data_IF_389592827001
#
_entry.id   IF_389592827001
#
_cell.length_a   1.000
_cell.length_b   1.000
_cell.length_c   1.000
_cell.angle_alpha   90.00
_cell.angle_beta   90.00
_cell.angle_gamma   90.00
#
_symmetry.space_group_name_H-M   'P 1'
#
loop_
_entity.id
_entity.type
_entity.pdbx_description
1 polymer ?
#
# COMPACT_ATOMS: atom_id res chain seq x y z
N UNK A 1 -24.34 2.78 71.16
CA UNK A 1 -23.92 2.78 70.44
C UNK A 1 -24.28 1.09 69.79
N UNK A 2 -24.57 0.26 68.71
CA UNK A 2 -25.05 0.35 67.45
C UNK A 2 -24.13 -0.93 66.94
N UNK A 3 -24.54 -1.58 67.12
CA UNK A 3 -23.93 -3.18 66.36
C UNK A 3 -25.14 -3.10 65.28
N UNK A 4 -23.99 -2.19 64.45
CA UNK A 4 -25.14 -1.90 62.69
C UNK A 4 -24.34 -3.09 61.73
N UNK A 5 -23.87 -4.17 61.91
CA UNK A 5 -23.54 -4.85 60.93
C UNK A 5 -23.36 -6.34 61.68
N UNK A 6 -24.47 -7.45 61.01
CA UNK A 6 -24.42 -8.93 61.26
C UNK A 6 -22.64 -9.29 60.35
N UNK A 7 -22.07 -10.36 60.62
CA UNK A 7 -21.30 -10.71 59.82
C UNK A 7 -22.40 -11.41 58.85
N UNK A 8 -23.17 -12.10 58.47
CA UNK A 8 -23.51 -12.41 57.35
C UNK A 8 -23.75 -10.93 56.47
N UNK A 9 -24.32 -10.02 56.70
CA UNK A 9 -24.37 -8.59 55.76
C UNK A 9 -23.43 -8.63 55.05
N UNK A 10 -22.02 -8.40 55.63
CA UNK A 10 -20.49 -8.36 55.89
C UNK A 10 -20.37 -9.89 54.28
N UNK A 11 -20.85 -10.53 54.21
CA UNK A 11 -20.78 -12.20 53.82
C UNK A 11 -20.89 -11.55 52.79
N UNK A 12 -22.21 -11.06 52.69
CA UNK A 12 -23.09 -10.79 51.12
C UNK A 12 -22.60 -9.61 50.49
N UNK A 13 -22.14 -8.95 50.89
CA UNK A 13 -22.07 -7.57 51.02
C UNK A 13 -20.18 -7.73 50.11
N UNK A 14 -19.06 -8.33 50.90
CA UNK A 14 -17.65 -9.13 50.30
C UNK A 14 -18.27 -9.96 48.89
N UNK A 15 -18.92 -11.13 48.80
CA UNK A 15 -19.33 -11.45 48.30
C UNK A 15 -20.09 -11.04 46.42
N UNK A 16 -21.08 -10.13 46.75
CA UNK A 16 -21.81 -9.09 45.93
C UNK A 16 -20.52 -8.62 45.30
N UNK A 17 -19.70 -7.38 45.89
CA UNK A 17 -18.03 -6.83 45.53
C UNK A 17 -17.55 -7.32 44.77
N UNK A 18 -17.04 -8.70 44.96
CA UNK A 18 -16.24 -9.36 44.44
C UNK A 18 -16.76 -10.11 43.11
N UNK A 19 -18.14 -10.48 43.15
CA UNK A 19 -18.66 -10.96 41.49
C UNK A 19 -18.89 -9.82 40.86
N UNK A 20 -19.10 -8.66 41.52
CA UNK A 20 -19.22 -7.19 40.18
C UNK A 20 -17.46 -7.28 40.16
N UNK A 21 -16.64 -7.35 40.83
CA UNK A 21 -15.56 -6.78 40.07
C UNK A 21 -14.46 -7.86 39.76
N UNK A 22 -15.27 -9.49 39.55
CA UNK A 22 -14.68 -10.30 38.48
C UNK A 22 -15.36 -10.52 37.12
N UNK A 23 -16.76 -9.59 36.84
CA UNK A 23 -16.92 -9.04 35.57
C UNK A 23 -16.17 -7.98 34.99
N UNK A 24 -15.44 -6.70 35.83
CA UNK A 24 -14.69 -6.07 35.22
C UNK A 24 -13.61 -6.54 34.57
N UNK A 25 -13.06 -6.09 33.37
CA UNK A 25 -11.98 -6.21 32.99
C UNK A 25 -10.85 -5.67 33.99
N UNK A 26 -9.67 -6.46 34.35
CA UNK A 26 -8.63 -6.10 34.49
C UNK A 26 -8.66 -4.74 35.02
N UNK A 27 -8.53 -3.92 35.57
CA UNK A 27 -7.96 -2.17 36.26
C UNK A 27 -6.47 -1.44 35.49
N UNK A 28 -5.85 -2.29 35.36
CA UNK A 28 -4.58 -2.63 34.28
C UNK A 28 -4.84 -2.75 33.10
N UNK A 29 -5.90 -3.11 32.74
CA UNK A 29 -6.36 -2.86 30.78
C UNK A 29 -6.81 -1.68 30.69
N UNK A 30 -7.19 -1.00 31.62
CA UNK A 30 -7.85 0.54 31.25
C UNK A 30 -6.70 1.40 30.88
N UNK A 31 -5.58 1.02 31.55
CA UNK A 31 -4.06 2.17 31.61
C UNK A 31 -3.71 1.71 30.45
N UNK A 32 -3.48 0.35 29.50
CA UNK A 32 -2.75 0.13 29.07
C UNK A 32 -2.73 1.20 27.65
N UNK A 33 -1.65 1.04 27.12
CA UNK A 33 -1.47 1.97 26.25
C UNK A 33 -1.68 0.86 24.19
N UNK A 34 -1.91 1.65 23.12
CA UNK A 34 -1.70 0.66 21.63
C UNK A 34 -0.60 0.72 21.65
N UNK A 35 0.14 -0.72 21.35
CA UNK A 35 1.66 -1.07 21.32
C UNK A 35 1.60 -1.13 19.87
N UNK A 36 1.96 -0.43 18.69
CA UNK A 36 2.13 -0.51 17.48
C UNK A 36 3.78 -1.19 17.01
N UNK A 37 3.30 -2.33 16.67
CA UNK A 37 4.64 -2.73 15.44
C UNK A 37 3.94 -2.93 13.83
N UNK A 38 5.03 -2.56 13.34
CA UNK A 38 4.89 -3.21 12.08
C UNK A 38 5.92 -3.66 10.89
N UNK A 39 5.60 -5.11 10.54
CA UNK A 39 6.27 -5.86 9.36
C UNK A 39 6.05 -5.82 8.37
N UNK A 40 7.07 -5.93 7.54
CA UNK A 40 6.98 -6.15 5.92
C UNK A 40 7.90 -7.30 5.58
N UNK A 41 6.96 -8.39 5.09
CA UNK A 41 7.40 -9.58 4.11
C UNK A 41 8.41 -9.55 3.29
N UNK A 42 9.06 -10.59 3.01
CA UNK A 42 10.56 -10.79 2.40
C UNK A 42 10.21 -10.63 1.07
N UNK A 43 9.33 -10.52 0.32
CA UNK A 43 9.28 -10.08 -0.86
C UNK A 43 8.15 -8.72 -1.26
N UNK A 44 8.84 -8.36 -2.43
CA UNK A 44 8.24 -6.93 -2.82
C UNK A 44 8.01 -6.96 -4.23
N UNK A 45 6.64 -6.85 -4.81
CA UNK A 45 7.08 -6.19 -6.62
C UNK A 45 7.08 -4.55 -6.81
N UNK A 46 7.85 -4.31 -7.37
CA UNK A 46 8.28 -3.15 -8.26
C UNK A 46 7.56 -2.78 -9.75
N UNK A 47 6.76 -2.15 -10.15
CA UNK A 47 6.33 -1.45 -11.58
C UNK A 47 6.54 -0.14 -11.40
N UNK A 48 6.58 0.63 -12.74
CA UNK A 48 5.83 2.18 -12.77
C UNK A 48 4.80 2.39 -13.63
N UNK A 49 4.09 3.73 -13.05
CA UNK A 49 3.09 4.25 -13.98
C UNK A 49 3.77 5.27 -14.66
N UNK A 50 4.17 4.97 -16.11
CA UNK A 50 4.25 6.27 -16.85
C UNK A 50 5.93 6.66 -16.17
N UNK A 51 6.34 5.64 -16.29
CA UNK A 51 8.35 6.22 -15.86
C UNK A 51 8.12 6.55 -14.01
N UNK A 52 7.20 6.35 -13.34
CA UNK A 52 7.15 6.44 -11.86
C UNK A 52 6.67 5.37 -11.14
N UNK A 53 8.32 5.50 -10.35
CA UNK A 53 7.61 4.03 -9.55
C UNK A 53 6.82 3.65 -9.04
N UNK A 54 6.41 2.29 -8.56
CA UNK A 54 4.98 2.10 -7.76
C UNK A 54 6.05 0.67 -7.21
N UNK A 55 5.27 0.26 -5.99
CA UNK A 55 6.18 -0.94 -5.59
C UNK A 55 4.74 -1.02 -4.54
N UNK A 56 4.63 -2.64 -4.64
CA UNK A 56 3.45 -3.69 -3.61
C UNK A 56 4.42 -4.20 -3.03
N UNK A 57 3.95 -4.20 -1.64
CA UNK A 57 4.59 -4.47 -0.06
C UNK A 57 3.79 -4.92 0.30
N UNK A 58 3.80 -6.45 1.25
CA UNK A 58 2.97 -7.37 2.36
C UNK A 58 2.94 -6.88 3.42
N UNK A 59 2.36 -5.76 4.25
CA UNK A 59 2.81 -5.41 5.46
C UNK A 59 1.94 -5.91 6.45
N UNK A 60 2.30 -5.80 7.57
CA UNK A 60 1.63 -6.53 9.07
C UNK A 60 1.27 -5.39 9.79
N UNK A 61 0.34 -5.17 10.21
CA UNK A 61 0.48 -4.31 11.42
C UNK A 61 -0.26 -5.09 12.53
N UNK A 62 0.43 -5.02 13.25
CA UNK A 62 0.09 -5.71 14.80
C UNK A 62 -0.20 -4.58 16.27
N UNK A 63 -1.24 -5.23 17.01
CA UNK A 63 -1.27 -4.04 18.02
C UNK A 63 -1.23 -5.12 19.30
N UNK A 64 -0.32 -5.55 19.99
CA UNK A 64 -0.46 -5.76 21.12
C UNK A 64 -0.12 -5.50 22.71
N UNK A 65 -1.00 -3.76 22.38
CA UNK A 65 -1.27 -3.09 23.21
C UNK A 65 -3.01 -3.81 23.45
N UNK A 66 -3.50 -3.16 24.85
CA UNK A 66 -4.71 -3.76 24.76
C UNK A 66 -6.05 -2.34 25.21
N UNK A 67 -5.31 -0.98 24.18
CA UNK A 67 -6.27 -0.14 23.83
C UNK A 67 -5.96 -0.37 22.19
N UNK A 68 -7.21 0.44 21.44
CA UNK A 68 -7.32 0.19 19.88
C UNK A 68 -6.39 1.04 19.49
N UNK A 69 -5.81 0.54 18.66
CA UNK A 69 -4.64 1.38 17.37
C UNK A 69 -5.19 1.79 16.72
N UNK A 70 -5.05 3.21 16.16
CA UNK A 70 -5.23 3.86 14.73
C UNK A 70 -4.37 4.70 14.31
N UNK A 71 -3.95 3.80 13.00
CA UNK A 71 -2.92 4.57 12.17
C UNK A 71 -3.87 5.25 11.09
N UNK A 72 -3.35 6.73 11.77
CA UNK A 72 -3.38 7.90 10.64
C UNK A 72 -2.82 7.79 9.48
N UNK A 73 -2.03 7.74 9.07
CA UNK A 73 -0.81 7.50 8.17
C UNK A 73 0.19 6.18 7.83
N UNK A 74 -0.02 5.50 6.25
CA UNK A 74 1.55 4.82 6.50
C UNK A 74 1.92 5.76 5.39
N UNK A 75 3.56 5.88 5.58
CA UNK A 75 4.40 6.90 4.68
C UNK A 75 5.06 5.40 4.23
N UNK A 76 5.50 5.89 2.81
CA UNK A 76 6.78 4.93 2.30
C UNK A 76 7.96 5.74 1.89
N UNK A 77 9.40 5.50 1.95
CA UNK A 77 10.28 5.86 0.47
C UNK A 77 11.04 5.07 0.13
N UNK A 78 11.70 5.44 -1.00
CA UNK A 78 12.42 4.41 -2.26
C UNK A 78 13.66 4.94 -1.74
N UNK A 79 14.44 4.34 -1.59
CA UNK A 79 15.99 5.23 -1.33
C UNK A 79 16.89 3.72 -2.58
N UNK A 80 17.96 4.55 -3.59
CA UNK A 80 19.06 4.25 -3.65
C UNK A 80 20.19 3.91 -3.03
N UNK A 81 20.70 2.87 -2.62
CA UNK A 81 21.85 2.69 -1.61
C UNK A 81 23.07 3.15 -2.12
N UNK A 82 22.94 2.97 -3.64
CA UNK A 82 24.64 3.11 -4.33
C UNK A 82 24.65 4.93 -4.31
N UNK A 83 23.67 5.97 -4.61
CA UNK A 83 23.76 7.12 -4.59
C UNK A 83 23.35 7.90 -3.63
N UNK A 84 22.86 7.17 -2.55
CA UNK A 84 21.47 7.57 -1.29
C UNK A 84 20.71 8.71 -1.85
N UNK A 85 20.48 8.49 -3.12
CA UNK A 85 18.45 9.08 -3.14
C UNK A 85 18.09 8.61 -2.56
N UNK A 86 16.96 9.46 -2.18
CA UNK A 86 15.52 9.36 -1.78
C UNK A 86 14.23 9.55 -2.28
N UNK A 87 13.28 8.34 -2.91
CA UNK A 87 11.83 9.18 -3.27
C UNK A 87 11.12 9.28 -2.33
N UNK A 88 10.10 10.29 -1.87
CA UNK A 88 9.06 9.76 -1.17
C UNK A 88 8.03 9.51 -1.50
N UNK A 89 7.26 8.39 -1.27
CA UNK A 89 6.14 7.80 -1.60
C UNK A 89 5.18 7.95 -0.79
N UNK A 90 3.99 7.40 -1.26
CA UNK A 90 2.26 7.82 -0.45
C UNK A 90 1.98 5.95 -0.69
N UNK A 91 1.51 5.90 0.36
CA UNK A 91 0.63 4.53 0.18
C UNK A 91 -0.87 5.08 0.01
N UNK A 92 -0.93 4.46 -1.04
CA UNK A 92 -2.28 4.84 -2.03
C UNK A 92 -3.62 4.02 -1.46
N UNK A 93 -3.43 2.92 -1.69
CA UNK A 93 -4.12 1.81 -1.45
C UNK A 93 -4.14 0.72 -0.96
N UNK A 94 -4.59 -0.44 -1.03
CA UNK A 94 -4.21 -1.68 -0.13
C UNK A 94 -4.81 -2.95 -1.03
N UNK A 95 -3.89 -3.96 -1.39
CA UNK A 95 -4.77 -5.04 -1.86
C UNK A 95 -5.56 -5.61 -0.84
N UNK A 96 -6.65 -5.93 -0.58
CA UNK A 96 -7.42 -7.14 0.12
C UNK A 96 -6.96 -8.32 -0.57
N UNK A 97 -6.22 -9.30 0.56
CA UNK A 97 -6.32 -10.58 0.00
C UNK A 97 -7.30 -11.52 -0.04
N UNK A 98 -8.29 -11.38 0.91
CA UNK A 98 -9.25 -12.38 0.57
C UNK A 98 -10.49 -12.00 -0.57
N UNK A 99 -9.90 -10.93 -1.43
CA UNK A 99 -10.84 -10.58 -2.83
C UNK A 99 -9.93 -11.41 -3.93
N UNK A 100 -8.48 -11.50 -3.53
CA UNK A 100 -7.73 -12.38 -4.90
C UNK A 100 -8.86 -14.05 -4.63
N UNK A 101 -9.81 -13.65 -5.43
CA UNK A 101 -10.32 -14.83 -6.54
C UNK A 101 -9.49 -15.51 -7.25
N UNK A 102 -9.65 -16.99 -7.41
CA UNK A 102 -9.10 -17.35 -8.81
C UNK A 102 -9.92 -16.80 -10.24
N UNK A 103 -9.80 -16.11 -11.26
CA UNK A 103 -10.11 -15.13 -12.25
C UNK A 103 -10.50 -14.00 -11.74
N UNK A 104 -10.38 -12.82 -10.76
CA UNK A 104 -11.00 -12.07 -10.27
C UNK A 104 -9.90 -11.07 -10.30
N UNK A 105 -9.43 -9.96 -10.76
CA UNK A 105 -8.24 -9.12 -10.81
C UNK A 105 -8.57 -8.44 -9.26
N UNK A 106 -7.33 -8.33 -8.32
CA UNK A 106 -7.24 -8.04 -7.54
C UNK A 106 -7.68 -6.54 -7.57
N UNK A 107 -8.55 -6.44 -6.33
CA UNK A 107 -9.19 -4.60 -6.20
C UNK A 107 -8.57 -4.10 -5.07
N UNK A 108 -7.65 -2.80 -5.68
CA UNK A 108 -7.19 -2.20 -4.89
C UNK A 108 -8.36 -1.05 -3.83
N UNK A 109 -8.24 -0.99 -3.06
CA UNK A 109 -9.03 0.02 -2.29
C UNK A 109 -8.30 0.90 -1.48
N UNK A 110 -8.63 2.12 -1.67
CA UNK A 110 -8.01 2.98 -1.28
C UNK A 110 -7.73 3.28 0.36
N UNK A 111 -6.35 3.67 0.73
CA UNK A 111 -6.07 3.37 2.06
C UNK A 111 -6.54 5.36 3.11
N UNK A 112 -7.51 4.67 4.23
CA UNK A 112 -7.79 5.84 5.04
C UNK A 112 -6.98 5.29 6.09
N UNK A 113 -7.90 5.98 7.06
CA UNK A 113 -7.52 5.21 8.44
C UNK A 113 -7.72 4.53 8.96
N UNK A 114 -6.89 3.30 9.73
CA UNK A 114 -6.35 1.91 10.14
C UNK A 114 -7.28 2.06 11.60
N UNK A 115 -7.66 1.30 11.71
CA UNK A 115 -8.11 0.64 12.88
C UNK A 115 -8.00 -0.70 13.44
N UNK A 116 -6.94 -0.85 14.34
CA UNK A 116 -6.35 -2.39 14.75
C UNK A 116 -7.06 -2.10 16.59
N UNK A 117 -7.30 -3.57 16.46
CA UNK A 117 -8.15 -4.10 17.66
C UNK A 117 -6.85 -4.08 18.72
N UNK A 118 -7.17 -4.32 20.37
CA UNK A 118 -6.60 -5.06 20.87
C UNK A 118 -6.18 -6.42 20.63
N UNK A 119 -4.70 -6.94 20.53
CA UNK A 119 -4.18 -8.40 20.51
C UNK A 119 -4.69 -8.78 18.66
N UNK A 120 -4.82 -8.26 18.07
CA UNK A 120 -4.92 -8.03 16.40
C UNK A 120 -4.02 -7.56 15.61
N UNK A 121 -4.32 -7.91 14.45
CA UNK A 121 -3.72 -7.93 13.28
C UNK A 121 -3.82 -7.44 12.03
N UNK A 122 -3.66 -6.12 11.30
CA UNK A 122 -4.27 -6.34 10.15
C UNK A 122 -3.14 -6.81 9.16
N UNK A 123 -3.17 -7.30 7.87
CA UNK A 123 -2.16 -7.75 7.17
C UNK A 123 -2.64 -7.57 5.36
N UNK A 124 -2.22 -6.54 4.82
CA UNK A 124 -2.65 -6.39 3.28
C UNK A 124 -1.09 -6.18 2.58
N UNK A 125 -1.29 -6.28 1.37
CA UNK A 125 -0.37 -5.51 0.36
C UNK A 125 -0.59 -4.40 0.09
N UNK A 126 0.34 -3.36 0.46
CA UNK A 126 0.30 -1.81 0.09
C UNK A 126 0.49 -1.58 -0.96
N UNK A 127 0.10 -0.40 -2.05
CA UNK A 127 0.39 0.17 -2.80
C UNK A 127 1.10 1.46 -2.53
N UNK A 128 2.67 1.71 -2.66
CA UNK A 128 3.26 2.62 -2.68
C UNK A 128 3.21 3.89 -4.06
N UNK A 129 3.18 4.25 -3.85
CA UNK A 129 3.20 5.34 -5.53
C UNK A 129 4.05 6.66 -5.26
N UNK A 130 4.61 7.29 -5.94
CA UNK A 130 4.98 8.65 -6.51
C UNK A 130 3.50 9.36 -7.07
N UNK A 131 3.28 10.40 -6.12
CA UNK A 131 1.99 11.36 -6.46
C UNK A 131 2.88 11.95 -7.84
N UNK A 132 1.81 11.61 -8.67
CA UNK A 132 1.87 12.51 -9.79
C UNK A 132 1.73 14.36 -9.58
N UNK A 133 2.56 14.94 -10.46
CA UNK A 133 2.60 16.63 -10.36
C UNK A 133 1.11 16.80 -11.00
N UNK A 134 0.66 18.26 -10.74
CA UNK A 134 -0.30 18.90 -11.81
C UNK A 134 -0.50 18.85 -12.76
N UNK A 135 0.90 19.20 -13.35
CA UNK A 135 1.25 19.02 -14.75
C UNK A 135 0.98 17.89 -15.66
N UNK A 136 1.73 16.68 -14.75
CA UNK A 136 1.83 15.39 -15.18
C UNK A 136 0.45 15.04 -15.51
N UNK A 137 -0.56 15.10 -14.30
CA UNK A 137 -1.92 14.46 -14.70
C UNK A 137 -2.57 15.22 -15.74
N UNK A 138 -2.48 16.43 -15.70
CA UNK A 138 -3.25 17.24 -16.69
C UNK A 138 -2.65 16.29 -18.27
N UNK A 139 -1.34 16.31 -18.38
CA UNK A 139 -0.64 15.43 -19.82
C UNK A 139 -1.25 14.35 -19.53
N UNK A 140 -1.19 13.61 -18.93
CA UNK A 140 -1.89 12.49 -18.54
C UNK A 140 -3.55 12.02 -19.07
N UNK A 141 -4.26 13.12 -18.37
CA UNK A 141 -5.84 13.40 -18.80
C UNK A 141 -5.42 13.60 -20.46
N UNK A 142 -4.82 14.31 -21.53
CA UNK A 142 -5.15 15.22 -22.82
C UNK A 142 -4.51 13.39 -23.41
N UNK A 143 -3.99 12.47 -23.14
CA UNK A 143 -3.12 11.81 -23.69
C UNK A 143 -4.40 10.61 -23.61
N UNK A 144 -5.01 10.27 -22.43
CA UNK A 144 -5.94 9.53 -22.80
C UNK A 144 -7.62 10.08 -23.19
N UNK A 145 -7.68 11.13 -23.15
CA UNK A 145 -8.71 11.81 -23.71
C UNK A 145 -8.41 11.37 -25.99
N UNK A 146 -7.24 11.86 -25.90
CA UNK A 146 -6.84 11.90 -27.60
C UNK A 146 -6.81 10.23 -27.83
N UNK A 147 -6.19 9.38 -26.97
CA UNK A 147 -6.68 7.91 -27.30
C UNK A 147 -8.19 7.56 -27.54
N UNK A 148 -8.52 7.92 -26.64
CA UNK A 148 -10.21 7.61 -26.55
C UNK A 148 -11.24 7.74 -27.71
N UNK A 149 -10.55 9.65 -28.46
CA UNK A 149 -11.89 10.04 -29.43
C UNK A 149 -11.24 9.31 -30.61
N UNK A 150 -9.42 8.84 -30.91
CA UNK A 150 -9.09 7.92 -31.89
C UNK A 150 -10.20 6.72 -31.89
N UNK A 151 -9.84 6.01 -30.63
CA UNK A 151 -10.91 4.45 -31.01
C UNK A 151 -11.96 5.05 -30.97
N UNK A 152 -12.51 5.88 -30.75
CA UNK A 152 -13.89 6.75 -31.14
C UNK A 152 -14.31 6.95 -32.06
N UNK A 153 -13.16 7.36 -33.25
CA UNK A 153 -13.26 7.75 -34.44
C UNK A 153 -13.30 6.74 -35.59
N UNK A 154 -12.84 5.53 -35.15
CA UNK A 154 -12.81 4.26 -35.32
C UNK A 154 -13.84 3.85 -36.17
N UNK A 155 -14.42 3.23 -37.19
CA UNK A 155 -15.45 2.23 -37.50
C UNK A 155 -15.53 0.85 -36.88
N UNK A 156 -16.62 0.94 -35.94
CA UNK A 156 -16.57 -0.38 -34.65
C UNK A 156 -16.99 -1.92 -35.49
N UNK A 157 -15.65 -1.88 -36.49
CA UNK A 157 -16.06 -2.92 -37.61
C UNK A 157 -14.79 -3.70 -36.82
N UNK A 158 -15.37 -4.04 -35.46
CA UNK A 158 -13.26 -4.88 -34.96
C UNK A 158 -14.62 -6.12 -34.77
N UNK A 159 -14.03 -7.34 -35.41
CA UNK A 159 -14.35 -8.63 -35.13
C UNK A 159 -13.53 -8.92 -33.83
N UNK A 160 -14.54 -10.37 -32.74
CA UNK A 160 -13.87 -10.17 -31.71
C UNK A 160 -12.43 -11.06 -31.26
N UNK A 161 -11.97 -11.39 -32.76
CA UNK A 161 -10.38 -12.00 -33.07
C UNK A 161 -9.62 -10.75 -32.95
N UNK A 162 -9.84 -9.92 -32.53
CA UNK A 162 -8.76 -8.77 -33.97
C UNK A 162 -7.70 -8.03 -33.10
N UNK A 163 -6.44 -7.92 -33.60
CA UNK A 163 -4.96 -7.79 -33.34
C UNK A 163 -5.49 -6.20 -32.11
N UNK A 164 -4.83 -5.95 -31.16
CA UNK A 164 -4.43 -4.88 -30.89
C UNK A 164 -4.44 -3.46 -31.63
N UNK A 165 -5.67 -2.35 -31.36
CA UNK A 165 -5.29 -1.13 -32.12
C UNK A 165 -4.08 -0.48 -31.52
N UNK A 166 -2.90 -0.41 -32.50
CA UNK A 166 -1.88 0.34 -32.53
C UNK A 166 -2.49 2.48 -33.52
N UNK A 167 -1.82 3.39 -32.06
CA UNK A 167 -2.20 4.59 -31.95
C UNK A 167 -1.14 5.19 -32.94
N UNK A 168 -1.57 6.07 -33.41
CA UNK A 168 -0.88 7.35 -34.34
C UNK A 168 0.31 7.52 -33.10
N UNK A 169 1.31 7.46 -33.53
CA UNK A 169 3.07 8.45 -33.07
C UNK A 169 2.25 9.86 -32.10
N UNK A 170 1.76 10.34 -32.85
CA UNK A 170 2.05 11.47 -32.34
C UNK A 170 0.66 11.77 -31.26
N UNK A 171 -0.24 10.84 -31.03
CA UNK A 171 -1.24 10.21 -29.94
C UNK A 171 -0.24 9.96 -28.65
N UNK A 172 0.43 8.65 -29.05
CA UNK A 172 1.26 7.72 -27.95
C UNK A 172 2.80 8.15 -27.18
N UNK A 173 3.38 8.97 -28.47
CA UNK A 173 4.67 9.37 -27.96
C UNK A 173 4.97 10.65 -26.49
N UNK A 174 3.79 10.90 -26.55
CA UNK A 174 3.79 12.04 -25.57
C UNK A 174 3.95 11.39 -24.00
N UNK A 175 3.51 9.50 -24.38
CA UNK A 175 3.48 9.46 -22.99
C UNK A 175 4.65 8.10 -22.39
N UNK A 176 5.15 7.94 -24.05
CA UNK A 176 6.58 7.74 -23.79
C UNK A 176 7.96 8.84 -23.34
N UNK A 177 7.44 9.41 -23.67
CA UNK A 177 8.31 11.28 -23.23
C UNK A 177 7.96 11.14 -21.56
N UNK A 178 6.82 11.19 -21.35
CA UNK A 178 6.78 11.15 -19.96
C UNK A 178 7.28 10.03 -19.08
N UNK A 179 7.40 9.06 -19.54
CA UNK A 179 8.38 8.20 -19.09
C UNK A 179 9.51 8.34 -18.59
N UNK A 180 10.24 8.70 -20.51
CA UNK A 180 11.68 9.04 -19.98
C UNK A 180 12.15 10.57 -19.08
N UNK A 181 10.97 11.14 -18.70
CA UNK A 181 11.18 12.42 -18.07
C UNK A 181 11.06 11.58 -16.30
N UNK A 182 9.95 11.14 -16.27
CA UNK A 182 10.27 10.24 -14.81
C UNK A 182 10.68 9.22 -14.29
N UNK A 183 10.94 7.79 -14.97
CA UNK A 183 11.47 6.56 -15.23
C UNK A 183 13.17 7.03 -14.17
N UNK A 184 13.52 6.60 -12.74
CA UNK A 184 14.54 6.96 -11.93
C UNK A 184 15.29 5.68 -11.28
N UNK A 185 14.30 4.25 -12.16
CA UNK A 185 15.19 3.36 -11.66
C UNK A 185 15.82 3.23 -12.59
N UNK A 186 17.36 2.16 -11.55
CA UNK A 186 18.97 1.74 -12.79
C UNK A 186 19.13 0.61 -11.45
N UNK A 187 19.97 0.07 -12.51
CA UNK A 187 20.68 -1.18 -11.83
C UNK A 187 21.18 -0.75 -10.74
N UNK A 188 21.20 -1.43 -9.49
CA UNK A 188 21.69 -1.04 -8.50
C UNK A 188 21.06 -1.74 -7.01
N UNK A 189 21.11 -1.27 -5.82
CA UNK A 189 20.93 -1.76 -4.73
C UNK A 189 19.95 -0.66 -4.16
N UNK A 190 18.78 -1.43 -3.57
CA UNK A 190 17.54 0.10 -3.52
C UNK A 190 17.06 -0.60 -2.04
N UNK A 191 16.63 -0.10 -1.04
CA UNK A 191 15.64 -0.16 0.19
C UNK A 191 14.22 0.86 0.02
N UNK A 192 13.66 -0.01 0.65
CA UNK A 192 12.05 0.71 0.89
C UNK A 192 12.05 0.66 2.41
N UNK A 193 11.43 1.78 2.72
CA UNK A 193 11.15 1.96 3.87
C UNK A 193 10.02 2.74 4.49
N UNK A 194 9.22 1.71 5.63
CA UNK A 194 7.71 2.02 5.30
C UNK A 194 7.87 2.49 7.06
N UNK A 195 6.98 3.24 7.49
CA UNK A 195 6.48 4.00 9.06
C UNK A 195 5.07 4.14 8.49
N UNK A 196 4.88 3.81 10.12
CA UNK A 196 3.01 4.32 10.16
C UNK A 196 3.32 5.24 11.53
N UNK A 197 2.40 6.46 11.04
CA UNK A 197 2.09 7.09 11.99
C UNK A 197 0.57 7.10 12.77
N UNK A 198 0.48 7.22 14.14
CA UNK A 198 -0.36 6.94 15.23
C UNK A 198 -0.74 8.22 15.72
N UNK A 199 -1.94 8.25 16.18
CA UNK A 199 -2.52 8.94 16.96
C UNK A 199 -2.34 9.79 18.10
N UNK A 200 -1.57 8.87 19.04
CA UNK A 200 -0.34 8.94 20.24
C UNK A 200 0.73 9.21 19.56
N UNK A 201 1.21 10.31 19.19
CA UNK A 201 2.65 10.49 18.52
C UNK A 201 3.59 10.03 19.21
N UNK A 202 4.41 8.81 19.53
CA UNK A 202 5.20 8.53 20.76
C UNK A 202 5.51 7.29 19.96
N UNK A 203 4.72 6.14 18.75
CA UNK A 203 4.90 5.06 18.26
C UNK A 203 5.31 5.18 16.59
N UNK A 204 6.44 5.80 16.02
CA UNK A 204 6.52 5.26 15.09
C UNK A 204 7.44 4.18 14.53
N UNK A 205 6.39 2.94 14.38
CA UNK A 205 7.45 2.07 13.84
C UNK A 205 7.95 2.36 12.40
N UNK A 206 9.06 1.27 11.95
CA UNK A 206 9.85 1.45 10.83
C UNK A 206 10.26 0.27 10.45
N UNK A 207 10.21 -0.46 9.47
CA UNK A 207 10.72 -1.37 8.27
C UNK A 207 11.23 -0.92 7.38
N UNK A 208 12.60 -1.50 7.20
CA UNK A 208 13.36 -1.55 6.02
C UNK A 208 13.59 -2.78 5.14
N UNK A 209 13.41 -2.72 3.87
CA UNK A 209 13.55 -3.75 2.88
C UNK A 209 14.66 -3.62 1.93
N UNK A 210 15.77 -4.20 1.71
CA UNK A 210 16.85 -4.27 0.76
C UNK A 210 16.37 -5.35 -0.64
N UNK A 211 16.60 -4.33 -1.49
CA UNK A 211 16.52 -5.44 -2.55
C UNK A 211 17.65 -4.74 -3.52
N UNK A 212 17.81 -6.05 -5.08
CA UNK A 212 19.09 -5.34 -6.10
C UNK A 212 18.42 -5.65 -7.06
N UNK A 213 18.34 -4.40 -8.21
CA UNK A 213 17.69 -4.33 -9.50
C UNK A 213 18.96 -4.41 -10.30
N UNK A 214 18.89 -5.81 -11.43
CA UNK A 214 19.42 -5.92 -12.20
C UNK A 214 19.56 -5.62 -14.26
N UNK A 215 19.57 -5.93 -14.60
CA UNK A 215 19.97 -5.31 -16.06
C UNK A 215 18.82 -5.97 -16.44
N UNK A 216 18.40 -7.12 -16.18
CA UNK A 216 16.99 -7.52 -16.62
C UNK A 216 15.39 -7.34 -16.14
N UNK A 217 15.61 -6.97 -14.95
CA UNK A 217 14.95 -5.99 -14.13
C UNK A 217 14.67 -4.86 -14.77
N UNK A 218 15.47 -4.16 -14.76
CA UNK A 218 15.12 -2.92 -15.94
C UNK A 218 14.57 -3.11 -16.85
N UNK A 219 15.00 -4.20 -17.55
CA UNK A 219 15.09 -4.53 -19.20
C UNK A 219 13.45 -4.84 -19.07
N UNK A 220 12.59 -5.80 -18.21
CA UNK A 220 11.54 -5.97 -18.00
C UNK A 220 10.93 -4.62 -17.49
N UNK A 221 10.81 -3.82 -17.02
CA UNK A 221 10.17 -2.35 -16.38
C UNK A 221 10.04 -1.75 -18.03
N UNK A 222 11.19 -1.65 -18.64
CA UNK A 222 11.50 -0.28 -19.82
C UNK A 222 10.70 -1.35 -20.98
N UNK A 223 10.02 -2.75 -21.12
CA UNK A 223 9.65 -3.43 -21.43
C UNK A 223 7.74 -2.87 -22.25
N UNK A 224 7.37 -2.09 -20.77
CA UNK A 224 6.10 -1.72 -20.71
C UNK A 224 6.00 -0.29 -21.67
N UNK A 225 6.96 -0.10 -22.06
CA UNK A 225 7.24 1.14 -23.12
C UNK A 225 6.57 0.88 -24.51
N UNK A 226 6.60 -0.53 -25.26
CA UNK A 226 6.09 -1.29 -25.98
C UNK A 226 4.21 -1.17 -25.84
N UNK A 227 3.76 -1.05 -25.04
CA UNK A 227 2.80 -1.08 -24.60
C UNK A 227 2.01 0.14 -24.72
N UNK A 228 2.60 1.30 -24.97
CA UNK A 228 2.39 2.75 -24.95
C UNK A 228 1.06 2.74 -26.09
N UNK A 229 1.61 2.55 -27.24
CA UNK A 229 1.91 2.33 -28.76
C UNK A 229 -0.47 1.69 -28.88
N UNK A 230 -0.43 0.95 -27.61
CA UNK A 230 -1.63 0.06 -27.98
C UNK A 230 -2.25 0.49 -26.77
N UNK A 231 -2.37 2.18 -25.67
CA UNK A 231 -2.87 2.15 -24.53
C UNK A 231 -2.90 1.93 -23.26
N UNK A 232 -1.73 0.88 -23.50
CA UNK A 232 -1.55 0.01 -21.87
C UNK A 232 -0.31 1.36 -20.94
N UNK A 233 -1.01 1.50 -20.08
CA UNK A 233 -0.28 2.44 -18.97
C UNK A 233 -1.52 3.47 -18.83
N UNK A 234 -2.07 3.84 -19.92
CA UNK A 234 -3.12 5.33 -20.44
C UNK A 234 -4.23 5.11 -20.13
N UNK A 235 -4.94 4.16 -21.16
CA UNK A 235 -6.40 3.92 -20.94
C UNK A 235 -6.98 2.44 -20.10
N UNK A 236 -6.09 1.87 -19.82
CA UNK A 236 -5.72 0.25 -19.53
C UNK A 236 -4.52 0.20 -18.70
N UNK A 237 -4.63 -0.77 -17.22
CA UNK A 237 -3.48 -1.03 -16.59
C UNK A 237 -2.79 -2.18 -17.18
N UNK A 238 -1.08 -1.98 -17.14
CA UNK A 238 -0.27 -3.07 -17.55
C UNK A 238 -0.42 -4.49 -16.79
N UNK A 239 -0.89 -5.51 -17.22
CA UNK A 239 -1.10 -6.30 -15.98
C UNK A 239 0.78 -6.80 -15.57
N UNK A 240 1.95 -6.56 -15.52
CA UNK A 240 3.00 -6.74 -15.42
C UNK A 240 3.63 -6.08 -14.35
N UNK A 241 4.00 -6.97 -13.21
CA UNK A 241 4.55 -6.24 -12.01
C UNK A 241 5.81 -7.26 -11.59
N UNK A 242 7.01 -6.53 -11.67
CA UNK A 242 8.67 -7.35 -11.64
C UNK A 242 8.05 -7.78 -9.81
N UNK A 243 8.38 -8.93 -9.22
CA UNK A 243 8.14 -9.24 -7.97
C UNK A 243 9.72 -9.46 -7.95
N UNK A 244 10.50 -9.18 -6.47
CA UNK A 244 11.42 -9.20 -6.41
C UNK A 244 11.94 -9.34 -4.75
N UNK A 245 12.60 -10.57 -4.66
CA UNK A 245 12.47 -11.15 -2.90
C UNK A 245 14.15 -10.61 -2.55
N UNK A 246 13.91 -9.95 -0.94
CA UNK A 246 14.84 -9.35 -0.52
C UNK A 246 15.87 -10.35 -0.14
N UNK A 247 16.79 -9.16 -0.57
CA UNK A 247 17.87 -9.91 -0.03
C UNK A 247 18.16 -9.74 1.74
N UNK A 248 18.28 -11.08 2.33
CA UNK A 248 18.62 -11.32 3.99
C UNK A 248 19.86 -10.81 3.78
N UNK A 249 20.32 -9.79 4.71
CA UNK A 249 21.61 -9.95 5.19
C UNK A 249 21.93 -10.46 6.24
#
# INVERSE_FOLDING_TARGET
MKRFFSPDLLAVYLAGTAIILSQLPPIYQLFQKPEAEITADGWLSITHALGRPQVYLPVTVSNDGSATLTVEEISCSLMNLDNGNIWPMKVTSFVDQSTVQQFQPAREIPIGRLRVLPNSRWSETVHCAVNPTADQLSRLQLIGLQMTDYLNSQPRVIPATSEPVEFPQDIWMPAQDMFEEAFILEVGSYAIEISILTDEAISSSHVSSSFILDASDISILRRHLDQYKYGGGVIFPIPNSLSVTKVEE
#
